data_IF_917230793262
#
_entry.id   IF_917230793262
#
_cell.length_a   1.000
_cell.length_b   1.000
_cell.length_c   1.000
_cell.angle_alpha   90.00
_cell.angle_beta   90.00
_cell.angle_gamma   90.00
#
_symmetry.space_group_name_H-M   'P 1'
#
loop_
_entity.id
_entity.type
_entity.pdbx_description
1 polymer ?
#
# COMPACT_ATOMS: atom_id res chain seq x y z
N UNK A 1 18.00 -7.13 11.57
CA UNK A 1 17.54 -8.00 10.97
C UNK A 1 18.57 -8.39 10.00
N UNK A 2 19.45 -7.15 8.98
CA UNK A 2 20.67 -8.07 8.22
C UNK A 2 21.93 -8.44 9.04
N UNK A 3 21.83 -7.64 10.14
CA UNK A 3 22.98 -7.73 11.00
C UNK A 3 23.43 -8.77 10.83
N UNK A 4 22.00 -9.87 11.75
CA UNK A 4 21.77 -11.54 11.69
C UNK A 4 21.92 -12.41 10.38
N UNK A 5 21.96 -11.95 9.63
CA UNK A 5 21.38 -12.42 8.00
C UNK A 5 23.48 -12.64 8.00
N UNK A 6 24.29 -11.57 8.18
CA UNK A 6 25.40 -11.82 7.92
C UNK A 6 26.13 -12.63 8.99
N UNK A 7 26.01 -12.75 10.09
CA UNK A 7 26.38 -13.26 11.51
C UNK A 7 26.03 -14.88 10.75
N UNK A 8 24.61 -15.47 10.51
CA UNK A 8 24.51 -16.59 9.53
C UNK A 8 25.58 -16.84 8.88
N UNK A 9 25.69 -16.36 7.94
CA UNK A 9 26.48 -16.27 6.48
C UNK A 9 28.09 -16.63 7.08
N UNK A 10 28.51 -16.04 8.03
CA UNK A 10 29.80 -16.01 8.14
C UNK A 10 29.70 -17.13 9.10
N UNK A 11 28.64 -17.43 10.03
CA UNK A 11 29.05 -18.84 10.77
C UNK A 11 28.93 -20.11 9.80
N UNK A 12 28.09 -20.26 8.57
CA UNK A 12 28.23 -20.93 7.76
C UNK A 12 29.00 -21.46 6.84
N UNK A 13 30.13 -20.55 6.48
CA UNK A 13 31.49 -20.61 5.76
C UNK A 13 31.92 -19.46 5.32
N UNK A 14 33.39 -19.40 5.00
CA UNK A 14 34.18 -18.38 4.31
C UNK A 14 33.41 -18.10 2.65
N UNK A 15 33.04 -19.35 2.02
CA UNK A 15 32.66 -19.25 0.60
C UNK A 15 31.01 -19.03 0.56
N UNK A 16 30.48 -18.56 1.80
CA UNK A 16 28.77 -18.20 1.65
C UNK A 16 28.84 -16.80 1.59
N UNK A 17 27.90 -16.39 0.63
CA UNK A 17 27.94 -14.70 0.43
C UNK A 17 26.46 -14.53 0.30
N UNK A 18 26.10 -13.53 0.63
CA UNK A 18 25.11 -12.94 0.45
C UNK A 18 24.76 -11.86 -0.84
N UNK A 19 24.34 -11.85 -1.47
CA UNK A 19 23.56 -10.99 -2.98
C UNK A 19 22.09 -10.64 -2.78
N UNK A 20 21.91 -9.07 -2.64
CA UNK A 20 20.38 -8.79 -2.52
C UNK A 20 20.18 -8.71 -4.04
N UNK A 21 19.01 -9.12 -4.54
CA UNK A 21 18.39 -9.05 -5.87
C UNK A 21 17.95 -7.47 -5.95
N UNK A 22 17.25 -7.49 -4.81
CA UNK A 22 16.26 -6.23 -4.56
C UNK A 22 16.94 -6.07 -2.60
N UNK A 23 16.79 -4.89 -2.68
CA UNK A 23 17.47 -4.04 -1.34
C UNK A 23 16.71 -2.83 -0.92
N UNK A 24 15.77 -3.12 -0.28
CA UNK A 24 14.45 -1.86 -0.04
C UNK A 24 15.19 -1.39 1.68
N UNK A 25 16.16 -0.02 1.34
CA UNK A 25 16.26 0.81 2.79
C UNK A 25 14.81 1.27 3.34
N UNK A 26 14.21 1.93 2.57
CA UNK A 26 13.24 2.62 2.84
C UNK A 26 12.28 2.06 2.90
N UNK A 27 11.54 2.55 4.24
CA UNK A 27 10.23 2.04 5.13
C UNK A 27 9.30 2.85 5.46
N UNK A 28 9.37 3.78 4.52
CA UNK A 28 8.68 5.31 5.05
C UNK A 28 7.26 5.15 4.78
N UNK A 29 6.31 5.69 6.09
CA UNK A 29 5.15 5.07 5.66
C UNK A 29 4.42 6.63 5.06
N UNK A 30 3.30 6.73 4.12
CA UNK A 30 2.58 8.06 4.14
C UNK A 30 1.69 8.52 5.31
N UNK A 31 1.89 9.30 5.92
CA UNK A 31 1.22 9.83 7.34
C UNK A 31 -0.37 10.02 6.94
N UNK A 32 -1.04 9.38 7.85
CA UNK A 32 -2.53 9.06 8.05
C UNK A 32 -2.71 10.11 9.28
N UNK A 33 -1.95 10.89 9.70
CA UNK A 33 -2.75 11.49 10.85
C UNK A 33 -3.36 12.79 10.53
N UNK A 34 -4.21 13.14 10.93
CA UNK A 34 -5.24 14.70 11.17
C UNK A 34 -3.94 15.70 10.84
N UNK A 35 -4.34 16.31 9.61
CA UNK A 35 -3.71 17.39 9.44
C UNK A 35 -2.52 17.22 8.05
N UNK A 36 -2.48 16.14 7.68
CA UNK A 36 -1.74 16.07 6.47
C UNK A 36 -2.83 16.31 5.27
N UNK A 37 -2.56 16.80 4.23
CA UNK A 37 -3.32 17.23 3.24
C UNK A 37 -3.63 16.53 2.51
N UNK A 38 -3.05 14.93 2.00
CA UNK A 38 -3.49 14.04 1.18
C UNK A 38 -4.32 13.37 2.14
N UNK A 39 -4.20 12.79 3.14
CA UNK A 39 -4.80 11.99 3.90
C UNK A 39 -6.29 12.66 4.41
N UNK A 40 -6.73 13.74 4.77
CA UNK A 40 -7.37 14.72 5.10
C UNK A 40 -8.49 14.52 3.76
N UNK A 41 -7.54 14.97 2.78
CA UNK A 41 -8.22 15.14 1.74
C UNK A 41 -8.81 14.09 1.26
N UNK A 42 -8.23 12.65 1.06
CA UNK A 42 -8.85 11.16 0.97
C UNK A 42 -9.64 10.68 1.91
N UNK A 43 -9.40 10.85 3.09
CA UNK A 43 -10.25 10.70 3.90
C UNK A 43 -12.23 11.47 3.91
N UNK A 44 -11.51 12.51 3.73
CA UNK A 44 -13.34 13.48 3.90
C UNK A 44 -14.14 12.91 2.33
N UNK A 45 -13.51 12.69 1.71
CA UNK A 45 -14.11 12.30 0.43
C UNK A 45 -14.42 10.93 0.91
N UNK A 46 -13.78 10.05 1.40
CA UNK A 46 -14.42 8.57 1.30
C UNK A 46 -15.64 8.77 2.72
N UNK A 47 -15.24 9.61 3.52
CA UNK A 47 -16.72 9.90 4.66
C UNK A 47 -17.70 10.75 4.07
N UNK A 48 -17.61 11.76 3.05
CA UNK A 48 -18.68 11.82 2.41
C UNK A 48 -19.51 11.22 1.97
N UNK A 49 -19.10 10.09 1.17
CA UNK A 49 -19.81 8.87 0.47
C UNK A 49 -19.96 7.57 1.77
N UNK A 50 -19.86 8.11 2.89
CA UNK A 50 -20.65 7.53 4.00
C UNK A 50 -19.56 5.96 4.25
N UNK A 51 -18.25 5.75 3.79
CA UNK A 51 -17.75 4.84 3.71
C UNK A 51 -16.58 4.97 4.99
N UNK A 52 -16.44 3.66 5.30
CA UNK A 52 -15.33 3.15 6.48
C UNK A 52 -13.98 2.93 6.29
N UNK A 53 -12.93 3.41 6.23
CA UNK A 53 -11.84 3.11 5.92
C UNK A 53 -11.25 2.21 6.77
N UNK A 54 -10.18 1.17 6.10
CA UNK A 54 -9.62 0.34 6.82
C UNK A 54 -8.28 0.61 7.01
N UNK A 55 -7.57 0.98 7.75
CA UNK A 55 -6.00 1.11 7.35
C UNK A 55 -5.31 -0.09 8.19
N UNK A 56 -4.23 0.16 6.51
CA UNK A 56 -3.40 -1.49 7.28
C UNK A 56 -2.15 -1.07 6.48
N UNK A 57 -1.18 -2.13 7.21
CA UNK A 57 -0.08 -1.76 6.26
C UNK A 57 -0.22 -3.35 5.47
N UNK A 58 -0.27 -2.95 4.69
CA UNK A 58 -0.04 -4.56 3.20
C UNK A 58 1.46 -4.66 2.90
N UNK A 59 1.43 -5.87 3.56
CA UNK A 59 2.89 -6.70 3.47
C UNK A 59 3.47 -6.63 2.19
N UNK A 60 2.68 -6.47 1.06
CA UNK A 60 3.05 -6.74 -0.36
C UNK A 60 4.03 -5.70 -1.00
N UNK A 61 4.94 -6.00 -1.69
CA UNK A 61 5.38 -5.02 -2.35
C UNK A 61 4.66 -4.02 -3.45
N UNK A 62 4.09 -3.08 -3.24
CA UNK A 62 3.76 -2.27 -4.25
C UNK A 62 4.25 -1.37 -5.00
N UNK A 63 4.15 -0.36 -5.94
CA UNK A 63 4.82 0.42 -6.33
C UNK A 63 4.99 2.02 -5.72
N UNK A 64 4.02 1.72 -4.58
CA UNK A 64 3.88 3.03 -3.98
C UNK A 64 5.20 3.23 -2.91
N UNK A 65 6.29 2.14 -2.48
CA UNK A 65 7.46 2.13 -1.84
C UNK A 65 8.43 2.67 -3.02
N UNK A 66 8.40 2.87 -4.50
CA UNK A 66 9.42 4.10 -5.38
C UNK A 66 9.12 5.18 -4.82
N UNK A 67 7.82 5.35 -5.03
CA UNK A 67 7.49 6.89 -4.61
C UNK A 67 7.67 7.54 -3.61
N UNK A 68 7.44 6.89 -2.30
CA UNK A 68 7.84 7.51 -1.09
C UNK A 68 9.65 7.02 -1.13
N UNK A 69 10.21 6.46 -1.49
CA UNK A 69 11.90 6.34 -1.76
C UNK A 69 12.05 7.61 -2.22
N UNK A 70 11.63 8.40 -3.03
CA UNK A 70 11.68 9.54 -3.33
C UNK A 70 10.93 10.79 -2.96
N UNK A 71 11.00 10.86 -1.93
CA UNK A 71 10.38 11.92 -0.70
C UNK A 71 8.44 11.93 -1.56
N UNK A 72 7.84 11.31 -2.49
CA UNK A 72 6.58 11.31 -3.07
C UNK A 72 5.47 10.65 -2.13
N UNK A 73 4.29 11.29 -0.94
CA UNK A 73 3.40 10.64 -0.20
C UNK A 73 2.75 10.03 -1.47
N UNK A 74 2.47 8.57 -1.03
CA UNK A 74 1.59 7.72 -1.92
C UNK A 74 0.48 6.71 -0.66
N UNK A 75 -0.91 7.00 -1.15
CA UNK A 75 -1.63 6.20 0.02
C UNK A 75 -1.99 4.39 -1.27
N UNK A 76 -1.29 3.22 -0.91
CA UNK A 76 -2.31 2.30 -1.55
C UNK A 76 -3.84 1.95 -0.87
N UNK A 77 -4.93 2.07 -2.13
CA UNK A 77 -6.24 2.04 -1.64
C UNK A 77 -6.77 1.03 -2.74
N UNK A 78 -7.71 0.22 -2.18
CA UNK A 78 -8.87 -0.75 -2.95
C UNK A 78 -9.82 -0.72 -2.64
N UNK A 79 -10.92 -0.16 -3.51
CA UNK A 79 -12.60 0.39 -3.56
C UNK A 79 -13.26 -1.01 -3.51
N UNK A 80 -12.35 -1.91 -3.74
CA UNK A 80 -12.95 -3.86 -3.76
C UNK A 80 -13.29 -3.84 -2.33
N UNK A 81 -14.84 -3.84 -1.75
CA UNK A 81 -14.98 -4.10 -0.38
C UNK A 81 -16.56 -5.26 -0.85
N UNK A 82 -16.73 -5.92 0.48
CA UNK A 82 -17.52 -6.90 0.46
C UNK A 82 -17.56 -8.05 -0.27
N UNK A 83 -16.10 -8.44 -1.04
CA UNK A 83 -15.71 -9.21 -1.75
C UNK A 83 -14.39 -10.07 -0.59
N UNK A 84 -14.58 -11.50 -0.70
CA UNK A 84 -13.26 -12.07 0.27
C UNK A 84 -11.96 -12.07 -0.36
N UNK A 85 -10.85 -11.69 0.42
CA UNK A 85 -9.95 -11.47 0.12
C UNK A 85 -8.92 -12.44 -0.66
N UNK A 86 -8.94 -12.15 -2.31
CA UNK A 86 -8.76 -13.23 -2.98
C UNK A 86 -7.38 -13.28 -3.90
N UNK A 87 -6.37 -12.12 -3.54
CA UNK A 87 -5.38 -11.62 -4.30
C UNK A 87 -4.44 -12.90 -4.36
N UNK A 88 -4.04 -13.18 -5.11
CA UNK A 88 -3.07 -14.40 -5.75
C UNK A 88 -3.34 -15.85 -5.23
N UNK A 89 -4.67 -16.25 -5.23
CA UNK A 89 -5.50 -17.49 -4.62
C UNK A 89 -6.61 -18.12 -5.87
N UNK A 90 -6.90 -19.24 -5.01
CA UNK A 90 -7.29 -19.91 -6.25
C UNK A 90 -8.89 -19.12 -6.68
N UNK A 91 -9.05 -19.35 -7.83
CA UNK A 91 -10.36 -19.34 -8.47
C UNK A 91 -10.62 -17.14 -7.45
N UNK A 92 -9.79 -16.56 -7.99
CA UNK A 92 -9.22 -15.38 -7.83
C UNK A 92 -10.51 -14.35 -8.69
N UNK A 93 -11.43 -14.06 -8.11
CA UNK A 93 -12.72 -12.90 -8.43
C UNK A 93 -13.11 -11.84 -7.85
N UNK A 94 -14.10 -10.85 -8.81
CA UNK A 94 -14.46 -9.84 -8.15
C UNK A 94 -16.04 -9.71 -9.03
N UNK A 95 -17.16 -9.40 -8.07
CA UNK A 95 -18.29 -9.47 -8.54
C UNK A 95 -18.35 -8.07 -9.53
N UNK A 96 -19.15 -8.11 -10.29
CA UNK A 96 -18.89 -6.79 -10.92
C UNK A 96 -19.75 -5.70 -10.67
N UNK A 97 -21.00 -5.74 -9.54
CA UNK A 97 -21.49 -4.99 -9.16
C UNK A 97 -20.70 -4.28 -8.40
N UNK A 98 -19.69 -4.86 -7.66
CA UNK A 98 -18.60 -4.34 -6.66
C UNK A 98 -17.40 -3.19 -7.37
N UNK A 99 -17.00 -3.87 -8.69
CA UNK A 99 -15.94 -3.31 -9.49
C UNK A 99 -16.92 -2.30 -9.84
N UNK A 100 -17.80 -2.30 -10.28
CA UNK A 100 -18.76 -0.92 -10.73
C UNK A 100 -18.98 0.17 -9.48
N UNK A 101 -18.94 -0.74 -8.61
CA UNK A 101 -18.97 0.81 -7.19
C UNK A 101 -17.72 1.53 -7.25
N UNK A 102 -16.59 0.43 -7.70
CA UNK A 102 -15.43 1.50 -7.16
C UNK A 102 -15.25 2.47 -8.27
N UNK A 103 -15.35 2.56 -9.58
CA UNK A 103 -16.10 3.97 -10.71
C UNK A 103 -16.34 5.06 -9.67
N UNK A 104 -17.49 5.49 -9.08
CA UNK A 104 -17.58 6.34 -8.77
C UNK A 104 -16.93 7.05 -7.04
N UNK A 105 -16.23 5.68 -6.71
CA UNK A 105 -15.20 6.06 -5.40
C UNK A 105 -14.32 7.02 -6.06
N UNK A 106 -13.40 6.33 -6.59
CA UNK A 106 -12.29 6.78 -7.58
C UNK A 106 -12.79 7.98 -8.12
N UNK A 107 -14.20 8.71 -8.98
CA UNK A 107 -14.63 9.90 -9.28
C UNK A 107 -14.74 11.35 -8.39
N UNK A 108 -14.77 10.30 -7.21
CA UNK A 108 -14.97 11.47 -5.69
C UNK A 108 -13.41 11.52 -5.30
N UNK A 109 -12.71 10.58 -5.28
CA UNK A 109 -11.51 10.97 -4.32
C UNK A 109 -10.11 11.75 -5.51
N UNK A 110 -10.34 11.06 -6.26
CA UNK A 110 -9.65 11.85 -7.44
C UNK A 110 -9.40 13.30 -7.41
N UNK A 111 -10.51 13.72 -7.83
CA UNK A 111 -10.62 15.55 -7.65
C UNK A 111 -10.78 15.93 -6.20
N UNK A 112 -10.59 15.22 -5.65
CA UNK A 112 -10.58 15.40 -3.79
C UNK A 112 -9.22 15.86 -4.01
N UNK A 113 -8.61 14.74 -4.31
CA UNK A 113 -6.82 15.05 -4.11
C UNK A 113 -6.18 16.19 -4.94
N UNK A 114 -7.05 15.91 -6.12
CA UNK A 114 -6.45 17.35 -6.98
C UNK A 114 -6.90 18.83 -6.77
N UNK A 115 -7.74 18.74 -5.71
CA UNK A 115 -8.24 19.97 -5.14
C UNK A 115 -7.34 20.29 -3.82
N UNK A 116 -6.70 19.50 -3.59
CA UNK A 116 -6.21 19.24 -1.92
C UNK A 116 -5.50 20.64 -1.60
#
# INVERSE_FOLDING_TARGET
MLKQVYEWCKEAGDDVQIEFIQYMKDQTLTSIEPGNIWWDAFSSACESMKMKIKCEIFPAGTDCRFLREIGLPALGFSPINLTPILLHDHNEFIEESVFLRGIPIYEAIIPALGNA
#
